data_IF_021155497413
#
_entry.id   IF_021155497413
#
_cell.length_a   1.000
_cell.length_b   1.000
_cell.length_c   1.000
_cell.angle_alpha   90.00
_cell.angle_beta   90.00
_cell.angle_gamma   90.00
#
_symmetry.space_group_name_H-M   'P 1'
#
loop_
_entity.id
_entity.type
_entity.pdbx_description
1 polymer ?
#
# COMPACT_ATOMS: atom_id res chain seq x y z
N UNK A 1 4.41 -13.29 52.56
CA UNK A 1 4.87 -13.49 51.08
C UNK A 1 4.39 -12.34 50.27
N UNK A 2 5.26 -11.71 49.93
CA UNK A 2 4.29 -10.97 48.46
C UNK A 2 4.66 -11.28 47.21
N UNK A 3 3.53 -11.63 46.25
CA UNK A 3 4.04 -12.16 44.96
C UNK A 3 4.05 -10.82 44.26
N UNK A 4 5.64 -10.80 43.65
CA UNK A 4 5.83 -9.80 42.61
C UNK A 4 5.17 -10.46 41.51
N UNK A 5 4.18 -9.55 41.10
CA UNK A 5 3.24 -9.43 39.37
C UNK A 5 4.61 -9.06 38.78
N UNK A 6 4.90 -9.73 37.77
CA UNK A 6 5.98 -9.83 36.55
C UNK A 6 5.42 -8.59 35.61
N UNK A 7 5.84 -7.09 35.15
CA UNK A 7 5.32 -6.72 34.44
C UNK A 7 5.71 -7.49 32.69
N UNK A 8 4.61 -7.28 31.96
CA UNK A 8 4.44 -7.89 30.68
C UNK A 8 5.15 -6.65 29.73
N UNK A 9 6.23 -6.29 29.37
CA UNK A 9 6.72 -5.06 28.76
C UNK A 9 6.16 -6.09 27.55
N UNK A 10 5.17 -5.67 26.51
CA UNK A 10 4.78 -5.20 25.84
C UNK A 10 6.33 -4.94 24.58
N UNK A 11 6.43 -5.92 24.27
CA UNK A 11 7.38 -5.83 23.04
C UNK A 11 6.84 -4.63 21.86
N UNK A 12 7.09 -3.46 21.65
CA UNK A 12 7.24 -2.95 20.57
C UNK A 12 7.10 -4.09 19.11
N UNK A 13 6.03 -3.96 19.24
CA UNK A 13 6.46 -4.62 17.52
C UNK A 13 6.60 -3.37 16.45
N UNK A 14 7.57 -4.01 15.75
CA UNK A 14 8.59 -3.27 14.84
C UNK A 14 7.09 -2.63 13.71
N UNK A 15 6.85 -1.41 14.23
CA UNK A 15 6.07 -0.82 12.89
C UNK A 15 7.44 -0.94 11.70
N UNK A 16 6.69 -2.01 10.71
CA UNK A 16 7.97 -1.54 9.30
C UNK A 16 7.44 0.23 8.68
N UNK A 17 8.43 0.45 9.82
CA UNK A 17 8.60 1.51 8.81
C UNK A 17 8.94 1.73 7.52
N UNK A 18 7.49 2.22 6.70
CA UNK A 18 7.77 2.22 4.96
C UNK A 18 8.94 3.13 4.88
N UNK A 19 9.79 2.54 4.22
CA UNK A 19 11.23 3.73 3.82
C UNK A 19 10.73 4.91 3.73
N UNK A 20 11.86 6.03 3.97
CA UNK A 20 11.68 7.05 3.92
C UNK A 20 11.44 8.30 2.98
N UNK A 21 10.94 7.05 1.88
CA UNK A 21 10.94 7.96 0.88
C UNK A 21 9.62 7.28 -0.14
N UNK A 22 8.27 7.25 0.36
CA UNK A 22 7.20 6.53 -0.33
C UNK A 22 6.26 8.18 0.05
N UNK A 23 6.41 9.43 -0.64
CA UNK A 23 5.55 10.18 -0.78
C UNK A 23 4.77 10.46 -2.59
N UNK A 24 3.88 11.12 -2.71
CA UNK A 24 2.40 11.50 -1.68
C UNK A 24 2.33 10.41 -0.97
N UNK A 25 1.75 10.44 0.39
CA UNK A 25 1.15 9.62 1.19
C UNK A 25 -0.48 10.03 2.16
N UNK A 26 -1.34 9.41 1.88
CA UNK A 26 -2.67 9.66 2.50
C UNK A 26 -3.45 8.39 3.55
N UNK A 27 -2.94 8.94 4.84
CA UNK A 27 -3.55 8.85 6.22
C UNK A 27 -5.07 8.35 6.21
N UNK A 28 -5.93 7.01 6.14
CA UNK A 28 -7.33 7.42 6.58
C UNK A 28 -7.77 6.39 7.47
N UNK A 29 -8.69 6.77 7.94
CA UNK A 29 -9.59 5.42 8.83
C UNK A 29 -11.05 5.87 8.96
N UNK A 30 -11.35 4.70 9.33
CA UNK A 30 -12.80 4.23 9.91
C UNK A 30 -13.32 5.33 10.63
N UNK A 31 -14.48 5.53 11.29
CA UNK A 31 -14.65 6.60 12.38
C UNK A 31 -14.65 5.31 13.54
N UNK A 32 -14.82 4.57 13.23
CA UNK A 32 -15.65 3.76 14.01
C UNK A 32 -14.55 2.20 14.16
N UNK A 33 -14.02 0.85 15.13
CA UNK A 33 -13.79 -0.77 14.25
C UNK A 33 -14.23 -1.23 15.01
N UNK A 34 -14.83 -1.94 14.69
CA UNK A 34 -15.74 -3.14 15.09
C UNK A 34 -14.78 -3.88 16.38
N UNK A 35 -15.10 -4.81 17.04
CA UNK A 35 -14.24 -5.40 18.41
C UNK A 35 -13.72 -6.67 17.56
N UNK A 36 -13.85 -6.97 16.37
CA UNK A 36 -13.18 -7.91 15.85
C UNK A 36 -12.61 -8.15 14.72
N UNK A 37 -12.44 -6.45 14.18
CA UNK A 37 -11.71 -5.70 13.39
C UNK A 37 -12.89 -5.60 12.24
N UNK A 38 -12.01 -5.46 10.48
CA UNK A 38 -12.59 -5.83 9.66
C UNK A 38 -12.65 -6.60 9.15
N UNK A 39 -13.21 -7.29 7.72
CA UNK A 39 -13.26 -8.62 7.21
C UNK A 39 -12.51 -7.65 5.70
N UNK A 40 -12.42 -7.19 5.41
CA UNK A 40 -12.38 -6.58 3.78
C UNK A 40 -11.78 -5.19 3.93
N UNK A 41 -11.06 -4.68 3.10
CA UNK A 41 -10.21 -3.29 2.73
C UNK A 41 -10.52 -2.96 1.32
N UNK A 42 -11.08 -2.29 0.59
CA UNK A 42 -10.66 -1.92 -1.04
C UNK A 42 -10.55 -0.76 -1.29
N UNK A 43 -9.95 -0.25 -2.30
CA UNK A 43 -9.31 1.41 -2.49
C UNK A 43 -9.34 1.35 -4.44
N UNK A 44 -9.53 2.09 -4.86
CA UNK A 44 -9.52 1.98 -5.91
C UNK A 44 -8.23 3.52 -6.92
N UNK A 45 -8.21 2.70 -7.99
CA UNK A 45 -6.64 3.07 -8.70
C UNK A 45 -6.63 3.42 -9.65
N UNK A 46 -6.87 4.91 -10.52
CA UNK A 46 -6.85 4.97 -12.29
C UNK A 46 -5.50 5.08 -12.41
N UNK A 47 -4.34 4.51 -12.72
CA UNK A 47 -2.60 5.41 -13.66
C UNK A 47 -3.42 6.03 -14.79
N UNK A 48 -3.18 7.74 -14.90
CA UNK A 48 -3.44 8.56 -15.90
C UNK A 48 -2.10 8.96 -16.54
N UNK A 49 -0.74 9.00 -15.59
CA UNK A 49 0.59 9.24 -16.24
C UNK A 49 1.83 8.73 -15.63
N UNK A 50 2.30 7.75 -16.31
CA UNK A 50 3.05 6.51 -16.21
C UNK A 50 4.12 6.60 -17.01
N UNK A 51 5.83 6.84 -16.17
CA UNK A 51 6.67 6.83 -16.73
C UNK A 51 7.32 5.29 -17.41
N UNK A 52 7.31 5.51 -18.33
CA UNK A 52 7.43 3.54 -18.58
C UNK A 52 9.44 4.02 -19.27
N UNK A 53 10.22 4.42 -19.21
CA UNK A 53 11.31 4.67 -19.15
C UNK A 53 12.14 3.75 -18.24
N UNK A 54 12.00 4.01 -16.56
CA UNK A 54 12.28 3.15 -15.62
C UNK A 54 11.47 1.73 -15.41
N UNK A 55 12.02 0.85 -15.57
CA UNK A 55 11.42 -0.59 -15.12
C UNK A 55 11.27 -0.06 -13.72
N UNK A 56 10.00 -0.75 -13.08
CA UNK A 56 9.97 -0.58 -11.60
C UNK A 56 9.92 0.72 -11.01
N UNK A 57 9.13 2.18 -12.30
CA UNK A 57 9.45 3.10 -11.58
C UNK A 57 8.75 3.16 -10.11
N UNK A 58 7.74 3.27 -10.45
CA UNK A 58 6.68 3.36 -8.54
C UNK A 58 5.97 2.26 -8.59
N UNK A 59 5.77 2.30 -6.81
CA UNK A 59 5.06 1.03 -6.40
C UNK A 59 4.18 2.00 -5.70
N UNK A 60 2.56 2.02 -6.40
CA UNK A 60 1.57 2.94 -5.63
C UNK A 60 0.72 2.00 -5.32
N UNK A 61 0.51 2.29 -3.74
CA UNK A 61 -0.29 0.45 -3.06
C UNK A 61 -1.11 1.68 -1.76
N UNK A 62 -1.83 0.51 -1.26
CA UNK A 62 -2.37 1.04 0.66
C UNK A 62 -1.83 -0.22 0.91
N UNK A 63 -1.30 0.16 2.23
CA UNK A 63 -0.79 -0.65 3.36
C UNK A 63 -1.80 -0.59 4.94
N UNK A 64 -2.40 -1.45 5.05
CA UNK A 64 -2.80 -1.60 6.39
C UNK A 64 -2.23 -2.45 7.39
N UNK A 65 -2.81 -2.64 8.59
CA UNK A 65 -2.40 -3.55 9.30
C UNK A 65 -3.51 -4.74 9.80
N UNK A 66 -2.76 -5.79 10.16
CA UNK A 66 -3.59 -6.48 11.13
C UNK A 66 -4.11 -5.72 12.77
N UNK A 67 -5.51 -6.28 12.96
CA UNK A 67 -6.42 -5.58 14.17
C UNK A 67 -5.25 -5.74 15.54
N UNK A 68 -4.22 -7.05 15.80
CA UNK A 68 -4.19 -7.62 16.24
C UNK A 68 -2.35 -7.17 15.84
N UNK A 69 -1.28 -6.70 16.91
CA UNK A 69 -0.15 -6.86 16.99
C UNK A 69 0.68 -6.16 15.85
N UNK A 70 0.06 -5.57 14.84
CA UNK A 70 0.16 -3.94 13.90
C UNK A 70 0.91 -4.74 12.61
N UNK A 71 0.75 -6.17 12.38
CA UNK A 71 1.12 -7.15 11.20
C UNK A 71 1.52 -6.16 9.81
N UNK A 72 2.01 -5.43 9.12
CA UNK A 72 1.70 -4.77 8.35
C UNK A 72 1.16 -5.49 6.67
N UNK A 73 -0.25 -5.02 6.29
CA UNK A 73 -0.26 -6.15 4.77
C UNK A 73 -0.61 -4.72 3.94
N UNK A 74 -0.02 -4.76 2.24
CA UNK A 74 -0.47 -3.82 1.33
C UNK A 74 -0.36 -4.45 0.18
N UNK A 75 -1.19 -3.84 -0.40
CA UNK A 75 -1.78 -4.54 -1.77
C UNK A 75 -1.25 -3.29 -3.16
N UNK A 76 -0.97 -3.46 -4.07
CA UNK A 76 -0.69 -2.21 -5.10
C UNK A 76 0.06 -2.82 -6.37
N UNK A 77 -0.06 -1.63 -7.20
CA UNK A 77 0.30 -1.78 -8.87
C UNK A 77 1.80 -1.01 -8.60
N UNK A 78 2.69 -1.86 -9.63
CA UNK A 78 3.85 -1.67 -10.13
C UNK A 78 3.97 -1.49 -11.41
N UNK A 79 4.10 -0.07 -12.26
CA UNK A 79 4.48 -0.10 -13.83
C UNK A 79 6.11 -1.27 -13.59
N UNK A 80 5.64 -1.86 -14.94
CA UNK A 80 6.87 -2.55 -15.39
C UNK A 80 7.13 -2.00 -17.02
N UNK A 81 8.48 -1.90 -17.32
CA UNK A 81 8.66 -1.53 -18.73
C UNK A 81 8.07 -2.50 -19.94
N UNK A 82 7.53 -2.40 -20.88
CA UNK A 82 7.34 -3.04 -22.01
C UNK A 82 5.84 -4.40 -21.45
N UNK A 83 4.85 -3.78 -20.72
CA UNK A 83 3.64 -4.16 -20.34
C UNK A 83 3.59 -5.58 -19.51
N UNK A 84 4.85 -5.27 -18.99
CA UNK A 84 5.03 -6.29 -17.88
C UNK A 84 5.06 -5.71 -16.31
N UNK A 85 3.85 -5.37 -16.71
CA UNK A 85 3.13 -4.63 -15.07
C UNK A 85 2.25 -5.36 -14.09
N UNK A 86 2.44 -5.42 -12.89
CA UNK A 86 2.84 -6.35 -11.59
C UNK A 86 1.60 -5.32 -10.68
N UNK A 87 0.85 -6.57 -10.14
CA UNK A 87 -0.08 -6.39 -8.87
C UNK A 87 0.99 -7.24 -7.44
N UNK A 88 0.79 -6.57 -6.37
CA UNK A 88 1.56 -6.92 -5.43
C UNK A 88 0.75 -7.32 -4.38
N UNK A 89 0.47 -8.38 -3.54
CA UNK A 89 -0.21 -8.30 -2.26
C UNK A 89 1.02 -9.02 -1.32
N UNK A 90 1.44 -8.35 -0.22
CA UNK A 90 1.88 -9.21 0.85
C UNK A 90 1.17 -8.84 2.15
N UNK A 91 2.17 -9.53 2.94
CA UNK A 91 1.39 -9.65 4.53
C UNK A 91 2.72 -10.43 5.14
N UNK A 92 3.30 -9.16 6.09
CA UNK A 92 4.48 -9.01 6.90
C UNK A 92 4.58 -9.91 8.21
N UNK A 93 5.45 -10.32 8.89
CA UNK A 93 5.44 -11.15 9.80
C UNK A 93 5.86 -12.86 10.10
N UNK A 94 6.05 -12.95 11.19
CA UNK A 94 6.44 -14.70 10.92
C UNK A 94 5.20 -15.57 11.19
N UNK A 95 5.08 -16.14 10.96
CA UNK A 95 3.97 -17.21 10.73
C UNK A 95 3.38 -17.49 9.54
N UNK A 96 3.32 -16.43 8.50
CA UNK A 96 3.15 -16.18 7.41
C UNK A 96 3.44 -17.44 6.12
N UNK A 97 2.50 -18.00 6.05
CA UNK A 97 2.77 -18.95 4.63
C UNK A 97 2.25 -18.64 2.90
N UNK A 98 3.27 -18.88 2.09
CA UNK A 98 2.13 -19.12 0.89
C UNK A 98 0.97 -20.24 0.48
N UNK A 99 0.19 -19.99 0.20
CA UNK A 99 -1.07 -20.80 -0.58
C UNK A 99 -1.78 -20.26 -2.18
N UNK A 100 -0.90 -19.70 -2.55
CA UNK A 100 -1.33 -19.81 -4.07
C UNK A 100 0.61 -20.10 -4.56
N UNK A 101 0.70 -20.21 -5.65
CA UNK A 101 1.88 -20.89 -6.15
C UNK A 101 2.31 -19.66 -6.84
N UNK A 102 1.51 -18.23 -6.87
CA UNK A 102 2.43 -17.18 -7.49
C UNK A 102 2.78 -16.18 -6.01
N UNK A 103 2.80 -16.83 -4.46
CA UNK A 103 2.87 -16.81 -3.49
C UNK A 103 4.94 -16.88 -3.03
N UNK A 104 5.27 -16.25 -2.49
CA UNK A 104 6.95 -16.71 -1.77
C UNK A 104 6.77 -16.22 -0.32
N UNK A 105 7.38 -16.92 0.75
CA UNK A 105 8.24 -16.35 1.81
C UNK A 105 9.24 -15.22 1.38
N UNK A 106 9.00 -14.47 2.64
CA UNK A 106 9.83 -13.02 2.52
C UNK A 106 8.55 -11.65 1.69
N UNK A 107 8.88 -10.89 2.48
CA UNK A 107 8.29 -9.60 2.31
C UNK A 107 9.23 -8.56 2.37
N UNK A 108 9.37 -7.96 1.48
CA UNK A 108 10.28 -7.05 1.34
C UNK A 108 11.98 -7.32 2.18
N UNK A 109 12.19 -8.22 1.28
CA UNK A 109 13.46 -9.21 2.12
C UNK A 109 13.08 -9.62 3.78
N UNK A 110 12.39 -9.23 4.39
CA UNK A 110 11.85 -9.63 5.65
C UNK A 110 11.05 -10.78 5.58
N UNK A 111 10.60 -11.08 7.37
CA UNK A 111 10.03 -11.68 7.89
C UNK A 111 8.40 -11.53 6.73
N UNK A 112 8.00 -12.20 6.21
CA UNK A 112 6.46 -12.15 5.84
C UNK A 112 6.17 -13.32 4.69
N UNK A 113 5.45 -13.08 3.79
CA UNK A 113 4.54 -13.60 2.23
C UNK A 113 4.50 -12.23 1.85
N UNK A 114 5.37 -12.66 0.48
CA UNK A 114 4.62 -11.94 -0.62
C UNK A 114 4.16 -12.30 -1.99
N UNK A 115 3.42 -11.83 -2.61
CA UNK A 115 2.12 -12.58 -3.49
C UNK A 115 2.61 -11.48 -4.94
N UNK A 116 2.66 -12.26 -6.62
CA UNK A 116 2.66 -10.55 -7.12
C UNK A 116 2.41 -11.92 -8.80
N UNK A 117 1.48 -11.00 -9.48
CA UNK A 117 1.31 -10.95 -10.83
C UNK A 117 1.56 -10.58 -11.80
N UNK A 118 1.50 -10.69 -13.09
CA UNK A 118 1.50 -9.72 -14.16
C UNK A 118 -0.02 -9.56 -14.24
N UNK A 119 0.06 -8.56 -14.62
CA UNK A 119 -1.33 -7.74 -14.98
C UNK A 119 -1.13 -6.48 -15.73
N UNK A 120 -2.05 -6.98 -17.25
CA UNK A 120 -1.45 -5.78 -17.86
C UNK A 120 -2.91 -4.52 -17.94
N UNK A 121 -2.65 -4.07 -16.53
CA UNK A 121 -3.79 -2.69 -16.44
C UNK A 121 -3.02 -1.64 -17.61
N UNK A 122 -4.01 -0.78 -17.82
CA UNK A 122 -3.89 0.21 -18.75
C UNK A 122 -4.20 1.69 -18.30
N UNK A 123 -3.43 2.50 -18.26
CA UNK A 123 -3.33 3.98 -18.11
C UNK A 123 -4.97 4.70 -18.48
N UNK A 124 -5.60 4.91 -17.71
CA UNK A 124 -6.91 5.79 -17.94
C UNK A 124 -8.00 4.45 -17.23
N UNK A 125 -7.44 3.72 -16.87
CA UNK A 125 -8.64 2.39 -16.34
C UNK A 125 -8.32 2.65 -15.19
N UNK A 126 -9.88 2.65 -14.25
CA UNK A 126 -9.74 2.08 -13.27
C UNK A 126 -9.39 0.90 -12.61
N UNK A 127 -9.10 0.35 -11.57
CA UNK A 127 -8.73 -0.76 -10.67
C UNK A 127 -9.32 -0.91 -9.32
N UNK A 128 -9.99 -1.97 -8.39
CA UNK A 128 -10.02 -1.37 -7.46
C UNK A 128 -9.46 -2.74 -6.51
N UNK A 129 -8.70 -2.44 -6.13
CA UNK A 129 -7.30 -3.69 -4.86
C UNK A 129 -8.14 -3.64 -3.28
N UNK A 130 -8.69 -5.26 -3.76
CA UNK A 130 -9.00 -5.56 -2.12
C UNK A 130 -7.84 -6.60 -1.39
N UNK A 131 -8.35 -6.38 0.10
CA UNK A 131 -7.39 -7.01 1.11
C UNK A 131 -9.11 -7.89 1.59
N UNK A 132 -8.68 -9.37 1.99
CA UNK A 132 -9.61 -9.99 2.58
C UNK A 132 -9.70 -11.07 3.52
N UNK A 133 -10.11 -10.59 5.03
CA UNK A 133 -9.45 -11.70 5.67
C UNK A 133 -10.97 -12.82 6.38
N UNK A 134 -10.40 -14.35 6.24
CA UNK A 134 -11.15 -15.08 6.52
C UNK A 134 -10.49 -15.34 7.69
N UNK A 135 -11.39 -15.21 9.02
CA UNK A 135 -10.51 -15.43 10.30
C UNK A 135 -10.74 -17.62 10.81
N UNK A 136 -9.71 -17.83 10.99
CA UNK A 136 -9.57 -18.94 11.71
C UNK A 136 -10.24 -19.88 11.13
N UNK A 137 -9.96 -20.16 9.71
CA UNK A 137 -10.58 -21.06 8.74
C UNK A 137 -10.34 -22.33 8.06
N UNK A 138 -9.13 -22.52 8.47
CA UNK A 138 -8.08 -22.91 7.74
C UNK A 138 -8.23 -24.62 9.01
N UNK A 139 -8.03 -25.76 8.40
CA UNK A 139 -8.33 -27.05 9.59
C UNK A 139 -7.04 -26.75 10.45
N UNK A 140 -6.01 -26.04 10.12
CA UNK A 140 -4.56 -25.87 10.62
C UNK A 140 -5.10 -24.93 12.32
N UNK A 141 -6.03 -24.66 11.94
CA UNK A 141 -6.64 -23.02 12.62
C UNK A 141 -6.12 -21.75 12.33
N UNK A 142 -5.93 -21.36 11.17
CA UNK A 142 -5.08 -20.20 11.07
C UNK A 142 -6.05 -19.34 10.14
N UNK A 143 -6.34 -18.23 10.14
CA UNK A 143 -6.32 -17.29 9.17
C UNK A 143 -6.32 -17.48 7.18
N UNK A 144 -6.55 -16.73 6.71
CA UNK A 144 -6.22 -16.66 5.33
C UNK A 144 -6.45 -15.11 5.62
N UNK A 145 -5.22 -14.51 4.52
CA UNK A 145 -5.56 -13.16 3.93
C UNK A 145 -5.21 -13.40 2.62
N UNK A 146 -6.35 -12.74 1.50
CA UNK A 146 -6.97 -12.84 -0.04
C UNK A 146 -6.28 -11.12 -0.32
N UNK A 147 -5.59 -11.08 -1.80
CA UNK A 147 -5.72 -10.15 -2.19
C UNK A 147 -6.61 -10.39 -4.08
N UNK A 148 -7.00 -9.19 -3.95
CA UNK A 148 -7.53 -9.37 -5.48
C UNK A 148 -7.74 -8.25 -6.36
N UNK A 149 -7.12 -7.94 -7.74
CA UNK A 149 -7.55 -6.73 -8.62
C UNK A 149 -8.74 -6.93 -9.08
N UNK A 150 -9.61 -5.72 -9.47
CA UNK A 150 -10.85 -5.84 -10.30
C UNK A 150 -10.58 -4.55 -11.56
N UNK A 151 -10.83 -5.00 -12.43
CA UNK A 151 -11.29 -3.79 -13.72
C UNK A 151 -12.45 -3.32 -13.62
N UNK A 152 -12.90 -2.10 -12.59
CA UNK A 152 -13.75 -1.71 -12.54
C UNK A 152 -14.70 -1.65 -13.42
N UNK A 153 -14.60 -1.45 -15.03
CA UNK A 153 -15.42 -1.06 -16.23
C UNK A 153 -15.67 -2.38 -16.39
N UNK A 154 -14.33 -3.75 -16.51
CA UNK A 154 -15.57 -4.98 -16.98
C UNK A 154 -16.67 -5.71 -15.85
N UNK A 155 -15.86 -5.50 -14.54
CA UNK A 155 -16.38 -6.12 -13.43
C UNK A 155 -15.37 -7.54 -13.04
N UNK A 156 -14.23 -7.42 -14.03
CA UNK A 156 -13.56 -8.91 -14.00
C UNK A 156 -12.06 -8.81 -12.74
N UNK A 157 -13.11 -9.72 -11.70
CA UNK A 157 -12.16 -10.15 -10.42
C UNK A 157 -10.62 -10.55 -10.77
N UNK A 158 -9.70 -10.62 -10.42
CA UNK A 158 -8.82 -11.57 -10.57
C UNK A 158 -7.94 -12.15 -8.80
N UNK A 159 -7.69 -13.33 -8.73
CA UNK A 159 -6.48 -13.02 -7.37
C UNK A 159 -5.12 -12.81 -7.67
N UNK A 160 -4.74 -11.85 -6.97
CA UNK A 160 -3.16 -11.51 -6.73
C UNK A 160 -3.32 -12.47 -6.19
N UNK A 161 -3.49 -13.33 -4.68
CA UNK A 161 -2.96 -14.53 -4.10
C UNK A 161 -3.44 -14.93 -2.78
N UNK A 162 -3.11 -15.92 -2.16
CA UNK A 162 -3.70 -15.92 -0.58
C UNK A 162 -2.64 -16.27 0.25
N UNK A 163 -2.46 -16.00 1.20
CA UNK A 163 -1.47 -16.42 2.42
C UNK A 163 -2.28 -16.37 3.67
N UNK A 164 -1.45 -17.48 4.38
CA UNK A 164 -2.04 -17.84 5.78
C UNK A 164 -1.29 -16.94 6.69
N UNK A 165 -2.09 -16.63 7.40
CA UNK A 165 -1.89 -16.16 8.94
C UNK A 165 -1.79 -16.31 10.33
N UNK A 166 -1.03 -16.33 11.50
CA UNK A 166 -1.87 -16.58 12.58
C UNK A 166 -3.27 -16.13 13.33
N UNK A 167 -4.03 -16.55 13.86
CA UNK A 167 -5.20 -16.25 13.80
C UNK A 167 -5.29 -15.02 14.75
N UNK A 168 -4.36 -15.25 15.54
CA UNK A 168 -4.29 -14.27 17.02
C UNK A 168 -4.22 -12.42 16.27
N UNK A 169 -4.19 -12.83 14.86
CA UNK A 169 -3.56 -11.70 14.46
C UNK A 169 -5.49 -10.92 14.02
N UNK A 170 -6.19 -11.32 14.44
CA UNK A 170 -7.82 -10.82 14.39
C UNK A 170 -7.90 -10.51 13.12
N UNK A 171 -9.11 -9.30 12.50
CA UNK A 171 -9.34 -9.23 11.63
C UNK A 171 -8.35 -8.00 11.09
N UNK A 172 -8.86 -6.86 10.25
CA UNK A 172 -8.13 -5.51 9.76
C UNK A 172 -8.67 -4.41 10.74
N UNK A 173 -6.78 -3.80 10.99
CA UNK A 173 -7.27 -2.62 11.82
C UNK A 173 -8.15 -1.47 11.16
N UNK A 174 -8.72 -0.10 11.38
CA UNK A 174 -9.33 0.61 10.79
C UNK A 174 -8.51 1.49 10.32
N UNK A 175 -7.50 1.78 9.88
CA UNK A 175 -6.72 2.93 9.51
C UNK A 175 -5.87 2.16 8.28
N UNK A 176 -5.72 3.10 7.07
CA UNK A 176 -5.01 2.21 5.86
C UNK A 176 -4.28 3.63 5.75
N UNK A 177 -3.33 3.64 4.56
CA UNK A 177 -2.04 4.52 4.13
C UNK A 177 -1.48 4.41 2.87
N UNK A 178 -2.29 5.41 2.06
CA UNK A 178 -1.47 5.16 0.92
C UNK A 178 -0.47 5.51 0.43
N UNK A 179 0.42 5.06 -0.71
CA UNK A 179 1.96 5.55 -0.34
C UNK A 179 2.31 5.36 -1.93
N UNK A 180 2.87 6.46 -2.53
CA UNK A 180 3.39 6.57 -4.03
C UNK A 180 4.88 6.72 -3.46
N UNK A 181 5.53 5.25 -4.30
CA UNK A 181 6.97 4.83 -3.57
C UNK A 181 7.72 5.37 -5.22
N UNK A 182 8.58 6.16 -5.20
CA UNK A 182 9.50 6.11 -6.52
C UNK A 182 10.13 4.60 -5.86
N UNK A 183 10.26 3.53 -6.58
CA UNK A 183 10.91 2.48 -6.38
C UNK A 183 13.03 2.43 -5.88
N UNK A 184 13.21 3.29 -7.31
CA UNK A 184 14.40 3.50 -7.40
C UNK A 184 15.05 4.27 -6.16
N UNK A 185 14.41 5.05 -5.35
CA UNK A 185 15.50 5.39 -4.08
C UNK A 185 15.24 4.37 -2.96
N UNK A 186 14.86 3.29 -2.63
CA UNK A 186 15.37 1.95 -1.84
C UNK A 186 16.74 1.62 -1.85
N UNK A 187 17.14 2.16 -3.20
CA UNK A 187 18.85 2.09 -3.37
C UNK A 187 19.63 3.02 -3.62
N UNK A 188 18.71 4.65 -3.61
CA UNK A 188 19.46 5.71 -3.53
C UNK A 188 20.13 6.20 -2.51
N UNK A 189 20.82 7.88 -2.45
CA UNK A 189 21.13 8.25 -1.54
C UNK A 189 20.53 8.70 -0.76
N UNK A 190 20.54 8.76 1.10
CA UNK A 190 19.98 9.35 1.87
C UNK A 190 19.98 10.53 1.20
N UNK A 191 20.97 11.78 1.30
CA UNK A 191 21.26 13.08 0.42
C UNK A 191 20.13 13.32 -0.57
N UNK A 192 18.90 14.07 -0.64
CA UNK A 192 18.09 14.26 -1.54
C UNK A 192 18.86 14.65 -2.63
N UNK A 193 19.77 15.56 -2.69
CA UNK A 193 20.87 16.06 -3.58
C UNK A 193 21.57 15.84 -4.68
N UNK A 194 21.90 14.24 -4.05
CA UNK A 194 22.41 13.00 -4.65
C UNK A 194 21.63 11.87 -5.60
N UNK A 195 19.82 11.99 -5.03
CA UNK A 195 19.09 11.57 -5.82
C UNK A 195 18.93 11.65 -7.45
N UNK A 196 18.44 11.24 -8.11
CA UNK A 196 18.27 11.26 -9.68
C UNK A 196 16.41 11.57 -9.20
N UNK A 197 16.43 12.89 -10.35
CA UNK A 197 15.53 13.71 -10.89
C UNK A 197 14.44 12.53 -11.08
N UNK A 198 13.07 12.88 -9.99
CA UNK A 198 12.65 11.63 -10.47
C UNK A 198 11.10 11.95 -11.62
N UNK A 199 10.80 10.94 -12.32
CA UNK A 199 9.84 11.29 -13.55
C UNK A 199 8.61 11.38 -13.36
N UNK A 200 8.04 12.68 -13.82
CA UNK A 200 6.49 12.65 -13.48
C UNK A 200 5.35 11.41 -13.88
N UNK A 201 5.00 11.33 -12.51
CA UNK A 201 3.58 10.44 -12.92
C UNK A 201 2.08 11.43 -11.94
N UNK A 202 1.61 10.66 -12.51
CA UNK A 202 -0.15 11.15 -11.88
C UNK A 202 -0.98 10.03 -11.89
N UNK A 203 -1.91 9.70 -10.97
CA UNK A 203 -2.69 8.74 -10.54
C UNK A 203 -3.73 9.58 -9.76
N UNK A 204 -5.20 8.82 -10.19
CA UNK A 204 -6.45 9.21 -9.37
C UNK A 204 -6.45 8.18 -8.10
N UNK A 205 -6.92 8.51 -6.94
CA UNK A 205 -7.12 7.29 -6.27
C UNK A 205 -8.30 7.36 -5.01
N UNK A 206 -8.87 6.18 -4.83
CA UNK A 206 -10.19 7.16 -3.59
C UNK A 206 -9.59 6.97 -2.39
N UNK A 207 -10.01 7.01 -0.97
CA UNK A 207 -9.87 7.00 0.00
C UNK A 207 -10.10 5.34 0.21
N UNK A 208 -9.50 4.41 1.34
CA UNK A 208 -10.17 3.02 1.18
C UNK A 208 -11.34 3.07 2.02
N UNK A 209 -12.32 1.71 1.63
CA UNK A 209 -13.17 1.36 2.42
C UNK A 209 -12.88 0.68 3.61
N UNK A 210 -13.31 0.27 4.63
CA UNK A 210 -13.44 -1.03 5.42
C UNK A 210 -14.94 -1.58 5.32
N UNK A 211 -14.46 -2.84 5.43
CA UNK A 211 -16.24 -3.60 5.83
C UNK A 211 -16.17 -4.80 6.72
N UNK A 212 -17.35 -4.83 7.21
CA UNK A 212 -17.27 -5.99 8.16
C UNK A 212 -18.65 -6.58 7.57
N UNK A 213 -19.12 -8.07 7.25
CA UNK A 213 -20.10 -8.96 6.96
C UNK A 213 -20.87 -8.06 5.64
N UNK A 214 -20.09 -7.31 5.01
CA UNK A 214 -21.39 -6.52 3.32
C UNK A 214 -21.24 -4.88 4.07
N UNK A 215 -20.71 -4.61 5.26
CA UNK A 215 -21.37 -3.32 5.99
C UNK A 215 -20.39 -2.46 5.70
N UNK A 216 -20.25 -1.68 4.76
CA UNK A 216 -19.41 -0.82 4.82
C UNK A 216 -19.29 0.96 5.80
N UNK A 217 -18.18 1.06 5.81
CA UNK A 217 -17.42 1.70 6.52
C UNK A 217 -16.24 2.73 5.69
N UNK A 218 -16.88 3.60 5.51
CA UNK A 218 -16.36 4.93 5.02
C UNK A 218 -15.26 5.53 5.93
N UNK A 219 -13.54 5.87 4.95
CA UNK A 219 -13.04 6.29 5.63
C UNK A 219 -13.11 7.50 6.02
N UNK A 220 -12.06 8.31 6.31
CA UNK A 220 -11.84 10.00 6.65
C UNK A 220 -10.45 10.10 6.42
N UNK A 221 -10.06 11.10 5.48
CA UNK A 221 -8.76 11.57 5.60
C UNK A 221 -7.96 11.70 7.16
N UNK A 222 -6.57 11.56 7.19
CA UNK A 222 -6.57 11.82 8.87
C UNK A 222 -4.71 13.00 8.54
N UNK A 223 -3.80 12.80 7.36
CA UNK A 223 -3.60 13.30 6.95
C UNK A 223 -2.62 13.26 5.97
N UNK A 224 -1.68 14.09 5.05
CA UNK A 224 -1.15 13.81 3.95
C UNK A 224 0.14 14.35 4.30
N UNK A 225 1.28 13.48 3.78
CA UNK A 225 2.74 14.06 3.78
C UNK A 225 2.92 14.53 2.41
N UNK A 226 3.97 15.17 2.12
CA UNK A 226 4.63 15.49 0.88
C UNK A 226 5.92 15.92 0.34
N UNK A 227 6.59 15.67 1.16
CA UNK A 227 8.02 15.97 1.57
C UNK A 227 9.40 15.40 2.44
N UNK A 228 8.83 14.06 2.57
CA UNK A 228 10.01 13.22 2.81
C UNK A 228 11.11 12.67 1.49
N UNK A 229 10.32 12.20 0.55
CA UNK A 229 10.49 11.90 -0.90
C UNK A 229 11.29 12.82 -1.90
N UNK A 230 11.68 13.68 -0.96
CA UNK A 230 12.20 14.75 -2.39
C UNK A 230 13.67 14.37 -3.00
N UNK A 231 14.05 14.59 -4.21
CA UNK A 231 14.84 14.16 -4.78
C UNK A 231 15.99 15.61 -4.98
N UNK A 232 17.20 15.67 -6.25
CA UNK A 232 17.83 16.84 -6.64
C UNK A 232 17.03 17.94 -7.26
N UNK A 233 16.59 17.71 -7.66
CA UNK A 233 15.42 18.44 -8.81
C UNK A 233 14.09 19.39 -7.88
N UNK A 234 13.75 18.58 -6.76
CA UNK A 234 13.18 19.73 -5.83
C UNK A 234 13.55 20.21 -4.75
N UNK A 235 14.53 19.74 -4.74
CA UNK A 235 15.96 20.59 -3.66
C UNK A 235 16.15 22.24 -4.52
N UNK A 236 16.17 21.61 -5.65
CA UNK A 236 17.04 23.21 -6.87
C UNK A 236 15.99 23.62 -6.80
N UNK A 237 14.49 23.51 -6.57
CA UNK A 237 13.48 24.18 -7.19
C UNK A 237 12.86 24.78 -5.89
N UNK A 238 13.46 24.34 -4.59
CA UNK A 238 12.76 25.09 -3.42
C UNK A 238 11.87 24.43 -3.23
N UNK A 239 11.30 23.47 -4.07
CA UNK A 239 9.21 23.25 -4.22
C UNK A 239 9.41 21.66 -3.50
N UNK A 240 8.58 20.71 -3.10
CA UNK A 240 8.19 19.38 -3.52
C UNK A 240 8.01 18.93 -4.48
N UNK A 241 8.54 17.66 -4.83
CA UNK A 241 8.23 17.15 -5.74
C UNK A 241 6.84 16.01 -5.88
N UNK A 242 5.46 16.49 -4.84
CA UNK A 242 4.93 15.17 -4.82
C UNK A 242 3.57 16.60 -4.68
N UNK A 243 2.33 16.40 -5.14
CA UNK A 243 0.72 17.18 -4.84
C UNK A 243 0.04 16.20 -4.71
N UNK A 244 -0.72 16.48 -3.79
CA UNK A 244 -1.95 15.77 -3.34
C UNK A 244 -3.14 17.13 -3.95
N UNK A 245 -4.12 16.83 -4.35
CA UNK A 245 -5.36 17.65 -4.72
C UNK A 245 -6.51 16.70 -4.69
N UNK A 246 -7.50 17.02 -3.59
CA UNK A 246 -9.13 16.36 -3.12
C UNK A 246 -10.11 16.89 -4.66
N UNK A 247 -10.34 15.70 -5.13
CA UNK A 247 -11.09 16.32 -6.41
C UNK A 247 -12.70 16.04 -6.06
N UNK A 248 -12.97 15.17 -5.20
CA UNK A 248 -14.07 14.90 -5.01
C UNK A 248 -13.82 14.83 -3.16
N UNK A 249 -15.26 14.85 -2.03
CA UNK A 249 -14.82 14.22 -0.64
C UNK A 249 -13.90 12.97 -0.19
N UNK A 250 -13.87 12.26 -1.36
CA UNK A 250 -13.16 10.85 -0.85
C UNK A 250 -11.86 10.27 -2.33
N UNK A 251 -11.94 11.03 -2.81
CA UNK A 251 -10.93 11.01 -4.32
C UNK A 251 -9.76 12.06 -4.36
N UNK A 252 -8.71 11.57 -4.56
CA UNK A 252 -7.29 12.63 -4.63
C UNK A 252 -6.98 12.21 -6.24
N UNK A 253 -6.20 13.45 -6.34
CA UNK A 253 -5.11 13.36 -7.44
C UNK A 253 -4.06 13.14 -6.99
N UNK A 254 -3.33 12.54 -7.41
CA UNK A 254 -1.51 12.15 -6.49
C UNK A 254 -0.71 12.53 -8.17
N UNK A 255 0.26 12.97 -7.66
CA UNK A 255 1.12 13.53 -8.72
C UNK A 255 2.62 13.59 -7.61
N UNK A 256 3.37 12.87 -8.30
CA UNK A 256 5.05 12.78 -8.14
C UNK A 256 5.68 13.29 -9.26
N UNK A 257 6.77 13.31 -9.01
CA UNK A 257 8.26 13.63 -9.54
C UNK A 257 8.24 15.49 -10.34
N UNK A 258 8.66 15.54 -11.10
CA UNK A 258 8.90 17.32 -11.60
C UNK A 258 8.04 18.20 -11.50
N UNK A 259 7.67 19.13 -10.75
CA UNK A 259 6.88 20.14 -10.89
C UNK A 259 7.36 21.61 -10.18
N UNK A 260 7.69 22.38 -11.46
CA UNK A 260 6.70 23.22 -11.49
C UNK A 260 5.70 23.46 -13.43
N UNK A 261 4.87 22.86 -13.03
CA UNK A 261 3.98 22.83 -14.49
C UNK A 261 4.02 21.51 -15.58
N UNK A 262 4.48 20.17 -15.13
CA UNK A 262 4.67 19.12 -15.98
C UNK A 262 3.35 18.89 -16.36
N UNK A 263 3.24 18.93 -18.01
CA UNK A 263 4.49 17.91 -19.02
C UNK A 263 5.64 18.70 -18.91
N UNK A 264 6.67 17.59 -18.61
CA UNK A 264 8.59 17.12 -19.13
C UNK A 264 9.43 18.35 -18.26
N UNK A 265 8.56 19.21 -17.78
CA UNK A 265 9.16 20.90 -17.75
C UNK A 265 10.05 20.56 -16.32
N UNK A 266 11.39 20.79 -17.42
CA UNK A 266 12.12 22.48 -16.55
C UNK A 266 11.73 23.36 -17.45
N UNK A 267 11.40 24.46 -17.21
CA UNK A 267 11.82 25.83 -18.40
C UNK A 267 13.07 26.18 -18.26
#
# INVERSE_FOLDING_TARGET
MKRLSTVFGALLAVSATLNAHADPNIAASAATTPSDGFDRMTWDITPEVVPTEVNASYYWANQLSSQHGGHAMYTGIQPRTRGTNVVIFSAFGTGTAPLSANCRGGADGGSGTSCSIAYPWKTGRAYRLQVTVTQANRSDGRSTVDGFITDVATGATTPTGSIAVPADWGGLSSSAYLFDEYFPFNAASKDPMQRPCVPYARYMTSLPHFYLKDVDYPTTERSIRLNTGKDKCAVLSGTPNARATLVNTTTYQLENGFLPGSPGAPK
#
